data_IF_750478977361
#
_entry.id   IF_750478977361
#
_cell.length_a   1.000
_cell.length_b   1.000
_cell.length_c   1.000
_cell.angle_alpha   90.00
_cell.angle_beta   90.00
_cell.angle_gamma   90.00
#
_symmetry.space_group_name_H-M   'P 1'
#
loop_
_entity.id
_entity.type
_entity.pdbx_description
1 polymer ?
#
# COMPACT_ATOMS: atom_id res chain seq x y z
N UNK A 1 17.18 2.31 29.56
CA UNK A 1 17.32 2.93 28.68
C UNK A 1 17.36 3.03 27.79
N UNK A 2 17.77 2.95 27.52
CA UNK A 2 17.34 3.33 26.10
C UNK A 2 16.20 2.92 25.82
N UNK A 3 15.50 3.47 26.11
CA UNK A 3 14.07 3.52 25.46
C UNK A 3 14.35 3.99 23.79
N UNK A 4 15.61 4.31 22.80
CA UNK A 4 15.36 4.77 21.63
C UNK A 4 15.76 3.67 20.89
N UNK A 5 16.29 2.84 21.25
CA UNK A 5 16.20 1.34 20.34
C UNK A 5 17.19 1.78 19.22
N UNK A 6 18.09 2.27 19.15
CA UNK A 6 18.94 2.47 18.41
C UNK A 6 19.04 3.83 17.76
N UNK A 7 18.08 5.03 18.07
CA UNK A 7 17.54 6.51 17.95
C UNK A 7 18.20 7.42 18.70
N UNK A 8 19.17 6.94 19.45
CA UNK A 8 19.52 7.92 20.74
C UNK A 8 20.15 9.57 20.52
N UNK A 9 20.51 9.81 19.19
CA UNK A 9 20.84 10.71 18.50
C UNK A 9 19.87 11.68 17.74
N UNK A 10 18.84 10.74 17.98
CA UNK A 10 17.30 11.92 16.96
C UNK A 10 17.53 13.16 17.10
N UNK A 11 17.20 13.64 16.27
CA UNK A 11 16.77 15.68 16.07
C UNK A 11 15.62 15.64 16.81
N UNK A 12 15.15 17.15 17.03
CA UNK A 12 13.83 16.97 17.18
C UNK A 12 13.00 16.87 16.00
N UNK A 13 13.53 17.01 14.71
CA UNK A 13 12.73 17.07 13.86
C UNK A 13 12.76 15.92 13.57
N UNK A 14 13.54 14.66 13.37
CA UNK A 14 13.23 13.51 13.00
C UNK A 14 12.80 12.73 14.07
N UNK A 15 12.02 13.34 15.17
CA UNK A 15 11.58 12.87 16.57
C UNK A 15 10.03 12.87 15.65
N UNK A 16 9.67 14.13 15.26
CA UNK A 16 9.04 14.48 14.79
C UNK A 16 7.95 13.77 13.69
N UNK A 17 9.03 13.55 12.74
CA UNK A 17 8.53 12.76 11.62
C UNK A 17 8.14 11.42 12.39
N UNK A 18 9.25 10.45 13.20
CA UNK A 18 8.79 9.22 13.73
C UNK A 18 7.38 8.91 14.29
N UNK A 19 6.63 10.61 15.13
CA UNK A 19 5.83 10.30 15.93
C UNK A 19 4.44 10.38 14.84
N UNK A 20 4.63 11.23 13.77
CA UNK A 20 4.02 11.28 12.63
C UNK A 20 3.59 10.19 12.05
N UNK A 21 4.66 9.30 11.90
CA UNK A 21 4.70 7.87 11.43
C UNK A 21 3.90 6.80 12.41
N UNK A 22 4.65 6.42 13.40
CA UNK A 22 3.88 5.88 14.26
C UNK A 22 2.38 6.20 14.18
N UNK A 23 1.91 7.58 14.28
CA UNK A 23 0.56 7.55 14.53
C UNK A 23 -0.16 7.33 13.03
N UNK A 24 0.25 7.32 11.55
CA UNK A 24 -0.20 7.13 10.39
C UNK A 24 -0.65 5.70 10.76
N UNK A 25 0.90 4.68 11.10
CA UNK A 25 0.69 3.29 11.23
C UNK A 25 -0.57 2.78 11.76
N UNK A 26 -0.47 3.50 13.04
CA UNK A 26 -1.56 3.17 14.12
C UNK A 26 -2.99 3.30 13.19
N UNK A 27 -2.91 4.20 12.57
CA UNK A 27 -4.36 4.74 11.93
C UNK A 27 -5.21 3.88 10.77
N UNK A 28 -3.62 3.70 9.82
CA UNK A 28 -4.09 3.30 8.77
C UNK A 28 -3.37 2.03 8.43
N UNK A 29 -2.67 1.52 9.14
CA UNK A 29 -1.84 0.41 8.49
C UNK A 29 -1.09 0.08 7.86
N UNK A 30 -0.46 1.29 7.02
CA UNK A 30 0.66 1.33 6.73
C UNK A 30 -0.11 2.09 5.14
N UNK A 31 -1.00 2.54 4.54
CA UNK A 31 -1.77 2.41 3.97
C UNK A 31 -1.55 4.48 3.34
N UNK A 32 -1.44 5.09 4.71
CA UNK A 32 -1.22 6.11 4.56
C UNK A 32 0.21 6.52 5.74
N UNK A 33 1.22 6.96 4.99
CA UNK A 33 2.68 7.48 5.98
C UNK A 33 3.14 8.65 5.25
N UNK A 34 4.18 9.55 6.32
CA UNK A 34 4.41 10.79 5.69
C UNK A 34 5.83 9.99 4.91
N UNK A 35 6.48 11.03 4.06
CA UNK A 35 7.35 10.59 3.11
C UNK A 35 8.31 11.62 4.38
N UNK A 36 9.52 10.64 4.28
CA UNK A 36 10.76 11.32 4.70
C UNK A 36 11.82 11.67 4.48
N UNK A 37 12.12 12.89 4.40
CA UNK A 37 13.45 12.71 3.97
C UNK A 37 14.60 11.40 3.37
N UNK A 38 15.32 11.25 2.83
CA UNK A 38 15.74 10.11 2.24
C UNK A 38 16.84 9.92 3.61
N UNK A 39 17.41 10.90 4.27
CA UNK A 39 18.50 10.83 4.97
C UNK A 39 18.08 10.13 6.41
N UNK A 40 16.39 10.02 6.56
CA UNK A 40 15.54 9.89 7.88
C UNK A 40 15.13 8.56 7.34
N UNK A 41 15.68 7.81 6.60
CA UNK A 41 15.02 6.60 6.39
C UNK A 41 15.10 5.38 7.09
N UNK A 42 14.52 4.79 7.67
CA UNK A 42 14.88 3.80 8.55
C UNK A 42 14.83 2.09 7.69
N UNK A 43 15.43 1.09 8.05
CA UNK A 43 15.41 -0.22 7.26
C UNK A 43 13.95 -0.77 7.84
N UNK A 44 13.54 -1.31 7.03
CA UNK A 44 11.96 -1.47 7.78
C UNK A 44 11.06 -0.97 7.79
N UNK A 45 11.27 0.52 7.28
CA UNK A 45 10.51 1.82 7.62
C UNK A 45 9.21 1.20 6.34
N UNK A 46 7.72 0.96 6.19
CA UNK A 46 7.06 1.65 5.11
C UNK A 46 7.04 3.01 4.61
N UNK A 47 7.43 2.75 3.58
CA UNK A 47 7.46 4.30 2.64
C UNK A 47 6.98 4.46 0.97
N UNK A 48 6.21 5.39 0.56
CA UNK A 48 5.99 5.72 -0.51
C UNK A 48 6.58 5.37 -1.45
N UNK A 49 5.80 4.32 -2.26
CA UNK A 49 6.55 3.83 -3.81
C UNK A 49 6.26 5.22 -5.04
N UNK A 50 7.63 5.59 -5.51
CA UNK A 50 6.93 6.55 -6.54
C UNK A 50 6.84 5.32 -7.72
N UNK A 51 5.84 5.90 -8.55
CA UNK A 51 5.48 5.19 -9.42
C UNK A 51 5.02 5.67 -11.12
N UNK A 52 4.68 6.85 -10.68
CA UNK A 52 4.28 7.69 -11.62
C UNK A 52 4.79 8.08 -12.82
N UNK A 53 6.30 7.90 -12.76
CA UNK A 53 7.24 8.04 -13.95
C UNK A 53 8.37 6.62 -14.14
N UNK A 54 7.71 6.00 -13.86
CA UNK A 54 8.44 4.89 -14.52
C UNK A 54 7.51 3.82 -15.07
N UNK A 55 7.38 3.58 -16.60
CA UNK A 55 6.39 2.11 -16.78
C UNK A 55 6.65 0.55 -16.10
N UNK A 56 7.89 0.89 -15.86
CA UNK A 56 7.86 -0.80 -15.17
C UNK A 56 7.35 -0.43 -13.75
N UNK A 57 7.25 0.61 -13.18
CA UNK A 57 6.56 0.42 -11.36
C UNK A 57 5.05 0.91 -12.09
N UNK A 58 4.90 1.44 -12.87
CA UNK A 58 3.10 1.37 -12.97
C UNK A 58 2.43 0.21 -13.72
N UNK A 59 3.63 -0.83 -14.47
CA UNK A 59 2.95 -2.12 -14.65
C UNK A 59 2.92 -3.05 -13.49
N UNK A 60 4.11 -3.30 -12.82
CA UNK A 60 3.78 -3.89 -11.50
C UNK A 60 3.09 -3.82 -10.16
N UNK A 61 2.96 -2.04 -10.05
CA UNK A 61 1.74 -1.95 -9.22
C UNK A 61 -0.11 -2.12 -10.06
N UNK A 62 0.09 -2.33 -11.33
CA UNK A 62 -1.06 -2.42 -11.64
C UNK A 62 -1.46 -3.81 -11.73
N UNK A 63 -0.74 -4.44 -12.22
CA UNK A 63 -0.96 -6.41 -11.95
C UNK A 63 -1.01 -6.30 -10.41
N UNK A 64 -0.52 -5.93 -9.03
CA UNK A 64 -1.16 -5.98 -7.84
C UNK A 64 -2.30 -5.95 -7.73
N UNK A 65 -2.77 -4.55 -8.24
CA UNK A 65 -4.24 -4.31 -8.62
C UNK A 65 -5.26 -4.70 -8.77
N UNK A 66 -4.64 -5.70 -9.68
CA UNK A 66 -5.70 -6.59 -10.55
C UNK A 66 -5.45 -7.62 -10.05
N UNK A 67 -4.80 -8.72 -9.74
CA UNK A 67 -4.78 -9.36 -8.96
C UNK A 67 -5.61 -9.67 -7.44
N UNK A 68 -5.64 -7.99 -6.76
CA UNK A 68 -6.01 -7.99 -5.23
C UNK A 68 -7.47 -8.23 -5.77
N UNK A 69 -8.42 -7.03 -6.78
CA UNK A 69 -9.24 -7.05 -7.28
C UNK A 69 -10.04 -8.56 -7.61
N UNK A 70 -9.37 -9.18 -8.27
CA UNK A 70 -10.11 -10.66 -8.48
C UNK A 70 -10.21 -11.62 -7.03
N UNK A 71 -9.41 -11.43 -6.30
CA UNK A 71 -9.44 -11.90 -5.01
C UNK A 71 -10.97 -11.45 -4.14
N UNK A 72 -10.81 -10.11 -4.49
CA UNK A 72 -12.36 -9.65 -3.80
C UNK A 72 -12.82 -9.62 -4.57
N UNK A 73 -13.69 -9.95 -5.86
CA UNK A 73 -14.46 -10.56 -6.66
C UNK A 73 -15.25 -11.79 -6.17
N UNK A 74 -14.04 -12.51 -6.13
CA UNK A 74 -14.39 -14.32 -5.81
C UNK A 74 -15.03 -14.08 -4.67
N UNK A 75 -14.39 -13.39 -3.35
CA UNK A 75 -14.97 -13.33 -2.27
C UNK A 75 -16.04 -12.96 -1.53
N UNK A 76 -16.45 -12.29 -2.63
CA UNK A 76 -17.87 -11.20 -2.53
C UNK A 76 -18.72 -11.03 -3.84
N UNK A 77 -18.50 -12.54 -4.29
CA UNK A 77 -19.07 -12.26 -5.92
C UNK A 77 -19.89 -11.62 -6.37
N UNK A 78 -18.79 -10.60 -6.63
CA UNK A 78 -18.53 -9.24 -7.22
C UNK A 78 -17.69 -9.11 -8.96
N UNK A 79 -18.25 -7.65 -9.40
CA UNK A 79 -17.65 -7.83 -10.88
C UNK A 79 -16.98 -6.33 -11.11
N UNK A 80 -15.76 -6.17 -10.05
CA UNK A 80 -15.45 -5.25 -10.04
C UNK A 80 -14.24 -5.69 -11.37
N UNK A 81 -13.54 -3.92 -11.74
CA UNK A 81 -12.81 -3.93 -12.77
C UNK A 81 -12.09 -2.62 -12.30
N UNK A 82 -10.25 -3.00 -12.63
CA UNK A 82 -9.17 -2.30 -11.95
C UNK A 82 -9.35 -1.02 -12.93
N UNK A 83 -9.60 -0.03 -12.42
CA UNK A 83 -9.23 1.34 -13.29
C UNK A 83 -8.01 2.09 -13.05
N UNK A 84 -7.10 2.13 -11.66
CA UNK A 84 -6.54 3.59 -11.74
C UNK A 84 -5.46 3.07 -9.87
N UNK A 85 -4.81 2.83 -10.11
CA UNK A 85 -3.74 2.85 -8.73
C UNK A 85 -3.43 4.44 -8.17
N UNK A 86 -3.76 4.90 -7.31
CA UNK A 86 -3.26 5.54 -6.91
C UNK A 86 -2.77 6.04 -5.71
N UNK A 87 -2.56 4.86 -4.75
CA UNK A 87 -1.33 5.21 -3.85
C UNK A 87 -0.58 4.13 -3.33
N UNK A 88 0.76 4.20 -3.24
CA UNK A 88 1.46 2.64 -2.94
C UNK A 88 2.58 2.84 -2.04
N UNK A 89 2.64 2.20 -0.84
CA UNK A 89 3.33 2.47 0.25
C UNK A 89 3.98 1.02 0.22
N UNK A 90 5.50 0.55 0.88
CA UNK A 90 6.27 -0.39 1.09
C UNK A 90 6.89 -0.76 1.88
N UNK A 91 7.28 -2.12 2.43
CA UNK A 91 7.87 -2.35 3.58
C UNK A 91 8.33 -3.35 3.04
N UNK A 92 10.02 -3.66 2.95
CA UNK A 92 10.31 -4.89 2.10
C UNK A 92 9.74 -5.90 1.12
N UNK A 93 8.72 -6.56 1.21
CA UNK A 93 8.25 -7.15 0.72
C UNK A 93 6.65 -6.98 0.54
N UNK A 94 6.40 -6.12 1.56
CA UNK A 94 5.04 -5.77 1.89
C UNK A 94 4.32 -4.68 0.71
N UNK A 95 3.18 -5.18 0.12
CA UNK A 95 3.01 -3.68 -0.33
C UNK A 95 1.63 -3.38 -0.11
N UNK A 96 1.54 -1.81 0.13
CA UNK A 96 -0.29 -1.67 0.65
C UNK A 96 -0.22 -0.61 -0.67
N UNK A 97 -1.28 -1.40 -1.37
CA UNK A 97 -2.07 -0.64 -3.02
C UNK A 97 -3.63 0.23 -1.88
N UNK A 98 -3.21 1.34 -2.98
CA UNK A 98 -5.16 2.19 -2.98
C UNK A 98 -5.10 2.49 -4.53
N UNK A 99 -6.22 1.84 -4.75
CA UNK A 99 -6.78 2.17 -6.08
C UNK A 99 -8.14 1.95 -6.27
N UNK A 100 -8.60 2.51 -7.49
CA UNK A 100 -10.05 2.45 -8.05
C UNK A 100 -10.46 1.43 -8.52
N UNK A 101 -11.92 1.11 -8.75
CA UNK A 101 -12.38 -0.08 -9.45
C UNK A 101 -13.66 0.48 -10.00
N UNK A 102 -13.92 -0.12 -10.96
CA UNK A 102 -15.59 0.29 -11.66
C UNK A 102 -16.64 -0.84 -11.08
N UNK A 103 -17.57 -1.03 -10.62
CA UNK A 103 -18.83 -1.75 -10.55
C UNK A 103 -19.23 -2.10 -11.81
N UNK A 104 -19.10 -3.30 -12.47
CA UNK A 104 -19.45 -3.71 -13.77
C UNK A 104 -20.89 -4.18 -13.60
N UNK A 105 -21.27 -4.29 -12.05
CA UNK A 105 -22.67 -5.21 -12.27
C UNK A 105 -23.52 -4.00 -11.47
N UNK A 106 -22.76 -2.94 -11.54
CA UNK A 106 -24.11 -1.78 -10.74
C UNK A 106 -24.56 -0.81 -11.82
N UNK A 107 -25.80 -0.43 -11.57
CA UNK A 107 -26.50 0.31 -12.85
C UNK A 107 -25.28 1.97 -12.40
N UNK A 108 -25.35 2.63 -13.58
CA UNK A 108 -24.22 3.73 -13.47
C UNK A 108 -22.64 3.22 -13.17
N UNK A 109 -22.29 2.38 -13.09
CA UNK A 109 -21.03 1.76 -13.16
C UNK A 109 -20.48 2.30 -12.14
N UNK A 110 -20.84 2.65 -10.75
CA UNK A 110 -19.69 3.55 -9.78
C UNK A 110 -18.27 2.85 -9.16
N UNK A 111 -17.55 4.03 -9.14
CA UNK A 111 -16.17 3.67 -8.61
C UNK A 111 -16.05 4.10 -7.47
N UNK A 112 -15.44 3.12 -7.13
CA UNK A 112 -14.73 3.05 -5.52
C UNK A 112 -13.86 2.44 -5.64
N UNK A 113 -13.20 3.04 -4.46
CA UNK A 113 -11.89 2.59 -3.72
C UNK A 113 -11.98 1.37 -2.56
N UNK A 114 -10.19 0.96 -3.52
CA UNK A 114 -9.73 -0.41 -2.70
C UNK A 114 -8.76 0.36 -1.84
N UNK A 115 -8.22 -1.00 -0.99
CA UNK A 115 -7.44 -0.85 -0.24
C UNK A 115 -6.88 -2.43 0.01
N UNK A 116 -5.52 -2.95 -0.86
CA UNK A 116 -5.17 -4.47 -0.61
C UNK A 116 -3.90 -4.35 -0.19
N UNK A 117 -3.37 -5.22 1.08
CA UNK A 117 -1.94 -5.56 1.38
C UNK A 117 -1.67 -6.74 0.57
N UNK A 118 -0.59 -6.57 -0.50
CA UNK A 118 0.30 -7.80 -1.06
C UNK A 118 1.63 -8.27 -0.71
N UNK A 119 2.05 -9.77 -0.36
CA UNK A 119 3.01 -9.70 -0.03
C UNK A 119 3.56 -9.94 -1.44
N UNK A 120 4.61 -9.83 -1.75
CA UNK A 120 5.61 -10.32 -2.74
C UNK A 120 7.03 -10.97 -2.32
N UNK A 121 6.79 -12.42 -2.89
CA UNK A 121 7.62 -13.70 -2.72
C UNK A 121 8.67 -13.44 -3.27
N UNK A 122 10.27 -13.38 -3.12
CA UNK A 122 11.29 -13.33 -3.92
C UNK A 122 11.58 -14.65 -4.35
N UNK A 123 12.29 -14.80 -5.54
CA UNK A 123 13.07 -16.22 -5.61
C UNK A 123 11.86 -17.36 -6.35
N UNK A 124 10.72 -16.92 -6.42
CA UNK A 124 9.95 -17.73 -7.04
C UNK A 124 9.37 -17.53 -8.48
N UNK A 125 8.65 -18.12 -9.19
CA UNK A 125 7.89 -18.44 -10.39
C UNK A 125 7.16 -17.25 -10.22
N UNK A 126 7.09 -15.99 -11.59
CA UNK A 126 6.19 -14.66 -11.10
C UNK A 126 4.70 -15.11 -10.67
N UNK A 127 4.33 -16.15 -11.25
CA UNK A 127 2.78 -16.24 -10.86
C UNK A 127 2.61 -16.49 -9.51
N UNK A 128 3.44 -17.44 -9.07
CA UNK A 128 3.29 -17.93 -7.59
C UNK A 128 4.45 -16.99 -6.66
N UNK A 129 4.47 -15.99 -6.64
CA UNK A 129 5.39 -14.97 -5.77
C UNK A 129 4.28 -14.20 -5.44
N UNK A 130 3.32 -13.63 -6.13
CA UNK A 130 2.61 -13.10 -5.47
C UNK A 130 1.33 -13.08 -4.63
N UNK A 131 1.11 -12.84 -3.48
CA UNK A 131 0.30 -13.45 -2.39
C UNK A 131 -1.05 -12.02 -1.80
N UNK A 132 -2.26 -11.83 -2.36
CA UNK A 132 -2.89 -10.83 -1.69
C UNK A 132 -3.40 -11.41 -0.27
N UNK A 133 -2.88 -10.60 0.82
CA UNK A 133 -3.06 -10.82 2.29
C UNK A 133 -4.72 -10.62 2.24
N UNK A 134 -5.00 -9.27 1.91
CA UNK A 134 -6.65 -8.99 1.85
C UNK A 134 -6.90 -7.88 0.98
N UNK A 135 -7.74 -7.48 0.11
CA UNK A 135 -8.30 -6.60 -0.22
C UNK A 135 -9.68 -5.50 0.02
N UNK A 136 -10.07 -4.58 0.40
CA UNK A 136 -11.30 -4.17 1.27
C UNK A 136 -11.41 -2.98 0.36
N UNK A 137 -13.10 -2.64 0.50
CA UNK A 137 -13.14 -1.31 0.51
C UNK A 137 -12.46 -0.49 1.42
N UNK A 138 -11.61 0.82 0.90
CA UNK A 138 -11.58 1.77 1.57
C UNK A 138 -12.67 2.58 2.65
N UNK A 139 -11.67 2.59 3.75
CA UNK A 139 -12.55 3.36 4.65
C UNK A 139 -12.89 4.64 4.10
N UNK A 140 -14.47 5.16 4.32
CA UNK A 140 -14.94 6.47 4.25
C UNK A 140 -13.80 7.91 4.57
N UNK A 141 -13.33 8.78 3.84
CA UNK A 141 -12.62 9.74 4.11
C UNK A 141 -13.25 10.50 5.43
N UNK A 142 -12.40 10.92 6.26
CA UNK A 142 -12.85 11.86 7.73
C UNK A 142 -12.36 13.02 7.51
#
# INVERSE_FOLDING_TARGET
MDSHHGYPFMTPEERELNLLYDEAINVTGGFDVPKFPDEFVMEGQIVPVVFAHSEYMREIGSRYCKLAIETYNKQHNTNFQFTELIKWNAAALLNYITFKAIDQNSFGRPMKTFQAEIYDHPGKDELDQVEVEFCRLAPPDL
#
